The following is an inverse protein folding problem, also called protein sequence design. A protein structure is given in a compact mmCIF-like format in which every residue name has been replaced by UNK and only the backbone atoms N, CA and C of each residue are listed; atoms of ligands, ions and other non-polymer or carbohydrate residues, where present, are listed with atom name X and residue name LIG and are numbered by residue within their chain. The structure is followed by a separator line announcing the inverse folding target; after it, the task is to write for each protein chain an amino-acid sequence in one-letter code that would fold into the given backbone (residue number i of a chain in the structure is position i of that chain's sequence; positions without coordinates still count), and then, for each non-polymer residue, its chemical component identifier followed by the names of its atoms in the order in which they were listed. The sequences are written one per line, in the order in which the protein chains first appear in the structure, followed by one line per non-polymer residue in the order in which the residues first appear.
data_IF_266434617142
#
_entry.id   IF_266434617142
#
_cell.length_a   1.000
_cell.length_b   1.000
_cell.length_c   1.000
_cell.angle_alpha   90.00
_cell.angle_beta   90.00
_cell.angle_gamma   90.00
#
_symmetry.space_group_name_H-M   'P 1'
#
loop_
_entity.id
_entity.type
_entity.pdbx_description
1 polymer ?
#
# COMPACT_ATOMS: atom_id res chain seq x y z
N UNK A 1 12.15 22.29 -23.21
CA UNK A 1 12.16 22.51 -21.73
C UNK A 1 11.59 23.95 -21.71
N UNK A 2 11.08 24.92 -22.14
CA UNK A 2 10.57 25.92 -21.65
C UNK A 2 9.01 25.60 -21.92
N UNK A 3 8.70 24.80 -22.58
CA UNK A 3 7.13 24.76 -22.92
C UNK A 3 6.49 23.59 -21.53
N UNK A 4 7.82 22.73 -21.27
CA UNK A 4 7.61 21.65 -19.88
C UNK A 4 7.38 22.70 -18.74
N UNK A 5 8.29 23.76 -18.57
CA UNK A 5 8.27 24.66 -17.70
C UNK A 5 6.95 25.47 -17.29
N UNK A 6 6.51 25.92 -18.62
CA UNK A 6 5.08 26.57 -18.56
C UNK A 6 4.24 26.08 -18.52
N UNK A 7 4.20 24.96 -18.75
CA UNK A 7 2.62 23.99 -18.56
C UNK A 7 2.79 23.60 -17.19
N UNK A 8 3.93 23.11 -16.25
CA UNK A 8 4.34 22.98 -14.65
C UNK A 8 3.92 24.08 -13.74
N UNK A 9 4.02 25.51 -15.04
CA UNK A 9 3.88 26.94 -13.88
C UNK A 9 2.25 27.28 -13.94
N UNK A 10 2.29 26.84 -15.36
CA UNK A 10 0.16 26.90 -15.29
C UNK A 10 -0.66 25.63 -14.47
N UNK A 11 0.19 24.52 -14.33
CA UNK A 11 -0.54 23.72 -13.32
C UNK A 11 -0.72 24.06 -12.09
N UNK A 12 0.77 24.72 -11.17
CA UNK A 12 0.74 25.60 -10.19
C UNK A 12 -0.01 26.56 -9.97
N UNK A 13 -0.08 27.17 -11.16
CA UNK A 13 -1.05 28.68 -10.81
C UNK A 13 -2.93 27.76 -10.88
N UNK A 14 -2.90 27.27 -11.58
CA UNK A 14 -4.22 26.21 -11.35
C UNK A 14 -4.63 25.46 -10.57
N UNK A 15 -3.66 24.91 -9.67
CA UNK A 15 -3.34 24.06 -8.92
C UNK A 15 -3.61 24.97 -7.68
N UNK A 16 -3.17 26.61 -7.24
CA UNK A 16 -3.22 27.31 -6.25
C UNK A 16 -4.43 27.59 -6.39
N UNK A 17 -5.38 28.20 -7.78
CA UNK A 17 -6.65 28.62 -7.76
C UNK A 17 -7.70 27.37 -7.17
N UNK A 18 -7.65 26.51 -7.49
CA UNK A 18 -8.75 25.17 -7.65
C UNK A 18 -8.16 24.90 -5.74
N UNK A 19 -7.14 24.87 -5.08
CA UNK A 19 -7.09 23.99 -3.77
C UNK A 19 -6.78 25.32 -3.00
N UNK A 20 -6.50 26.65 -3.06
CA UNK A 20 -6.16 27.44 -1.94
C UNK A 20 -7.85 28.63 -1.83
N UNK A 21 -9.18 28.53 -2.67
CA UNK A 21 -10.07 28.96 -2.73
C UNK A 21 -10.41 29.52 -1.21
N UNK A 22 -10.58 27.76 -0.64
CA UNK A 22 -11.74 27.93 0.96
C UNK A 22 -10.73 26.96 1.76
N UNK A 23 -10.50 27.30 3.00
CA UNK A 23 -10.12 26.59 4.03
C UNK A 23 -10.69 25.60 4.08
N UNK A 24 -12.11 25.25 4.02
CA UNK A 24 -12.52 23.64 4.09
C UNK A 24 -11.67 23.01 2.89
N UNK A 25 -11.86 23.09 1.93
CA UNK A 25 -11.47 22.74 0.48
C UNK A 25 -9.46 22.10 1.35
N UNK A 26 -8.89 23.21 1.57
CA UNK A 26 -7.77 23.07 2.17
C UNK A 26 -7.66 21.84 3.30
N UNK A 27 -8.69 21.48 4.08
CA UNK A 27 -8.27 21.02 5.14
C UNK A 27 -8.93 19.61 4.70
N UNK A 28 -9.70 19.20 3.82
CA UNK A 28 -10.04 18.08 2.86
C UNK A 28 -9.11 17.41 2.62
N UNK A 29 -8.67 18.40 1.21
CA UNK A 29 -7.53 17.58 0.18
C UNK A 29 -6.47 17.41 0.95
N UNK A 30 -5.90 18.40 2.04
CA UNK A 30 -4.86 18.25 2.78
C UNK A 30 -4.50 16.78 4.01
N UNK A 31 -5.98 16.56 3.77
CA UNK A 31 -5.77 15.03 4.89
C UNK A 31 -5.95 13.88 3.53
N UNK A 32 -6.59 14.29 2.75
CA UNK A 32 -6.32 13.03 0.97
C UNK A 32 -4.97 13.05 1.07
N UNK A 33 -4.42 14.07 1.16
CA UNK A 33 -2.67 13.76 0.73
C UNK A 33 -2.05 13.19 1.88
N UNK A 34 -2.81 13.41 3.05
CA UNK A 34 -1.94 12.85 4.46
C UNK A 34 -1.84 11.48 4.13
N UNK A 35 -3.33 10.94 3.88
CA UNK A 35 -3.60 9.75 3.60
C UNK A 35 -2.98 8.61 2.98
N UNK A 36 -2.64 9.31 1.46
CA UNK A 36 -1.44 9.33 0.20
C UNK A 36 -0.26 9.21 0.44
N UNK A 37 0.24 10.20 1.21
CA UNK A 37 1.95 10.15 1.97
C UNK A 37 2.36 9.38 2.66
N UNK A 38 1.45 9.14 3.71
CA UNK A 38 1.51 7.90 4.73
C UNK A 38 1.45 6.46 4.26
N UNK A 39 0.36 6.06 3.66
CA UNK A 39 0.44 5.14 2.77
C UNK A 39 1.47 4.68 1.67
N UNK A 40 1.83 5.78 1.25
CA UNK A 40 3.16 5.63 -0.08
C UNK A 40 4.64 5.15 0.66
N UNK A 41 4.59 5.58 1.89
CA UNK A 41 5.67 5.81 2.82
C UNK A 41 5.68 4.18 3.22
N UNK A 42 4.80 3.56 3.70
CA UNK A 42 4.36 2.20 4.19
C UNK A 42 4.64 1.47 2.56
N UNK A 43 4.32 1.59 1.50
CA UNK A 43 4.62 0.84 0.72
C UNK A 43 5.81 0.98 0.31
N UNK A 44 6.50 1.77 -0.05
CA UNK A 44 8.23 1.90 -0.17
C UNK A 44 8.99 1.46 0.87
N UNK A 45 8.10 0.59 2.15
CA UNK A 45 9.01 0.53 3.20
C UNK A 45 9.07 -1.17 2.43
N UNK A 46 7.72 -1.33 2.42
CA UNK A 46 7.26 -3.15 2.01
C UNK A 46 8.02 -3.58 0.93
N UNK A 47 7.77 -2.34 0.18
CA UNK A 47 8.95 -2.75 -1.36
C UNK A 47 10.91 -3.02 -1.26
N UNK A 48 10.59 -2.61 -0.13
CA UNK A 48 12.90 -2.64 0.15
C UNK A 48 12.24 -3.78 1.16
N UNK A 49 11.32 -4.14 1.91
CA UNK A 49 11.17 -5.15 2.74
C UNK A 49 11.71 -6.59 1.56
N UNK A 50 10.30 -6.72 1.21
CA UNK A 50 10.21 -7.58 0.22
C UNK A 50 11.81 -7.97 -1.09
N UNK A 51 12.16 -6.95 -1.51
CA UNK A 51 13.50 -6.74 -2.30
C UNK A 51 14.24 -7.09 -1.51
N UNK A 52 14.60 -6.53 -0.35
CA UNK A 52 15.63 -7.84 0.45
C UNK A 52 15.16 -9.18 0.78
N UNK A 53 14.22 -9.76 1.21
CA UNK A 53 14.00 -11.33 0.87
C UNK A 53 14.49 -12.10 -0.20
N UNK A 54 14.48 -11.26 -1.35
CA UNK A 54 14.45 -11.96 -2.75
C UNK A 54 15.62 -12.12 -2.87
N UNK A 55 16.56 -10.82 -2.47
CA UNK A 55 17.77 -11.29 -2.66
C UNK A 55 18.49 -12.08 -1.69
N UNK A 56 17.92 -12.14 -0.44
CA UNK A 56 18.56 -13.21 0.48
C UNK A 56 17.79 -15.04 -0.32
N UNK A 57 17.00 -14.84 -0.87
CA UNK A 57 16.78 -16.06 -1.80
C UNK A 57 17.36 -16.47 -2.52
N UNK A 58 18.01 -15.77 -3.53
CA UNK A 58 18.47 -15.21 -4.28
C UNK A 58 19.95 -16.09 -4.01
N UNK A 59 20.26 -15.63 -2.39
CA UNK A 59 21.62 -15.51 -2.36
C UNK A 59 21.94 -17.05 -1.77
N UNK A 60 21.14 -17.82 -1.09
CA UNK A 60 20.53 -19.13 -0.73
C UNK A 60 20.57 -20.32 -1.88
N UNK A 61 20.12 -20.16 -2.84
CA UNK A 61 20.44 -20.72 -4.28
C UNK A 61 21.59 -20.94 -4.77
N UNK A 62 22.36 -19.53 -4.89
CA UNK A 62 23.71 -19.57 -5.19
C UNK A 62 24.37 -20.85 -4.50
N UNK A 63 24.86 -19.79 -3.37
CA UNK A 63 25.32 -20.53 -1.97
C UNK A 63 24.98 -22.58 -2.13
N UNK A 64 24.02 -23.12 -2.32
CA UNK A 64 23.48 -23.92 -2.27
C UNK A 64 24.19 -24.82 -3.69
N UNK A 65 24.33 -24.20 -4.85
CA UNK A 65 24.84 -24.53 -6.04
C UNK A 65 26.36 -24.62 -5.98
N UNK A 66 27.00 -23.55 -5.02
CA UNK A 66 28.48 -23.57 -5.00
C UNK A 66 28.75 -24.87 -3.52
N UNK A 67 27.82 -25.07 -3.10
CA UNK A 67 28.27 -26.37 -1.87
C UNK A 67 28.62 -25.53 -0.49
N UNK A 68 28.09 -24.16 -0.25
CA UNK A 68 28.99 -23.43 0.84
C UNK A 68 28.01 -23.76 1.62
N UNK A 69 28.26 -24.20 2.89
CA UNK A 69 27.63 -23.48 4.02
C UNK A 69 26.90 -22.38 4.08
N UNK A 70 25.80 -22.30 4.54
CA UNK A 70 24.82 -20.97 4.93
C UNK A 70 25.39 -20.09 6.09
N UNK A 71 25.81 -18.68 6.13
CA UNK A 71 26.13 -18.41 7.37
C UNK A 71 24.73 -18.48 7.98
N UNK A 72 25.17 -18.94 9.87
CA UNK A 72 23.76 -18.59 10.54
C UNK A 72 23.39 -17.65 10.49
N UNK A 73 23.81 -16.44 10.80
CA UNK A 73 23.41 -15.01 10.97
C UNK A 73 22.15 -14.79 9.07
N UNK A 74 22.05 -15.83 8.30
CA UNK A 74 21.31 -15.53 7.15
C UNK A 74 20.24 -16.53 7.42
N UNK A 75 20.42 -17.50 8.46
CA UNK A 75 19.01 -18.42 8.85
C UNK A 75 18.21 -17.73 10.09
N UNK A 76 18.44 -16.94 10.53
CA UNK A 76 18.22 -16.23 11.76
C UNK A 76 16.80 -15.30 11.32
N UNK A 77 16.97 -14.36 10.34
CA UNK A 77 16.48 -12.89 9.75
C UNK A 77 15.65 -13.22 9.06
N UNK A 78 16.34 -13.89 8.03
CA UNK A 78 15.00 -14.57 6.66
C UNK A 78 14.21 -15.23 6.08
N UNK A 79 13.42 -14.97 5.64
CA UNK A 79 12.02 -15.87 5.05
C UNK A 79 12.24 -17.38 5.01
N UNK A 80 13.38 -17.86 4.76
CA UNK A 80 13.57 -19.20 4.43
C UNK A 80 14.69 -19.93 5.52
N UNK A 81 15.05 -18.74 6.53
CA UNK A 81 15.68 -19.25 7.13
C UNK A 81 15.00 -19.53 8.55
N UNK A 82 13.74 -18.81 8.60
CA UNK A 82 12.77 -19.28 9.24
C UNK A 82 11.92 -20.20 9.56
N UNK A 83 11.56 -20.58 7.82
CA UNK A 83 11.40 -21.81 7.29
C UNK A 83 12.40 -22.89 8.07
N UNK A 84 13.20 -22.82 7.18
CA UNK A 84 14.35 -23.66 8.04
C UNK A 84 14.15 -24.14 9.29
N UNK A 85 14.24 -23.37 10.61
CA UNK A 85 14.53 -23.24 11.60
C UNK A 85 12.96 -23.63 12.18
N UNK A 86 12.13 -23.34 11.60
CA UNK A 86 10.60 -24.12 11.47
C UNK A 86 10.78 -25.67 11.70
N UNK A 87 11.37 -25.83 10.65
CA UNK A 87 10.93 -27.98 10.04
C UNK A 87 12.03 -28.59 10.63
N UNK A 88 13.36 -27.59 11.06
CA UNK A 88 14.55 -28.33 11.84
C UNK A 88 13.72 -28.79 13.35
N UNK A 89 13.36 -27.67 13.98
CA UNK A 89 12.66 -27.58 15.07
C UNK A 89 11.58 -28.67 15.43
N UNK A 90 10.80 -28.70 14.53
CA UNK A 90 9.47 -29.86 14.09
C UNK A 90 10.24 -31.64 13.97
N UNK A 91 11.52 -31.58 13.66
CA UNK A 91 12.24 -33.08 13.30
C UNK A 91 12.53 -33.30 14.22
N UNK A 92 13.71 -31.98 15.01
CA UNK A 92 13.89 -32.70 16.36
C UNK A 92 13.32 -33.14 17.41
N UNK A 93 12.34 -32.76 17.04
CA UNK A 93 10.58 -33.13 18.21
C UNK A 93 10.48 -34.41 17.73
N UNK A 94 10.61 -34.72 16.38
CA UNK A 94 9.92 -36.34 15.76
C UNK A 94 8.36 -35.64 15.57
N UNK A 95 7.91 -34.83 15.38
CA UNK A 95 6.32 -34.24 14.80
C UNK A 95 6.36 -34.38 13.23
N UNK A 96 5.25 -34.73 13.19
CA UNK A 96 4.86 -34.70 11.62
C UNK A 96 4.77 -33.56 10.87
N UNK A 97 5.57 -33.32 10.26
CA UNK A 97 5.44 -32.14 9.30
C UNK A 97 4.44 -31.93 8.59
N UNK A 98 3.82 -30.83 8.25
CA UNK A 98 2.67 -30.54 7.95
C UNK A 98 3.21 -29.04 6.88
N UNK A 99 3.68 -29.41 5.93
CA UNK A 99 4.34 -28.27 4.63
C UNK A 99 3.42 -27.16 4.53
N UNK A 100 2.19 -28.14 4.34
CA UNK A 100 1.06 -26.83 3.23
C UNK A 100 0.65 -25.99 5.12
N UNK A 101 0.57 -26.31 6.22
CA UNK A 101 0.10 -25.30 7.13
C UNK A 101 1.28 -24.66 7.74
N UNK A 102 2.56 -25.44 7.73
CA UNK A 102 3.70 -24.56 7.88
C UNK A 102 3.49 -22.91 6.35
N UNK A 103 3.34 -23.28 5.27
CA UNK A 103 3.31 -22.31 4.02
C UNK A 103 2.44 -21.68 4.51
N UNK A 104 0.95 -21.93 4.74
CA UNK A 104 -0.15 -20.84 5.34
C UNK A 104 0.43 -20.27 6.15
N UNK A 105 0.92 -20.46 7.24
CA UNK A 105 1.47 -19.21 8.71
C UNK A 105 2.39 -18.45 7.92
N UNK A 106 3.48 -18.88 7.15
CA UNK A 106 4.28 -18.17 6.68
C UNK A 106 3.36 -17.26 5.67
N UNK A 107 2.78 -17.02 4.82
CA UNK A 107 1.92 -16.46 3.97
C UNK A 107 0.76 -15.43 4.78
N UNK A 108 0.60 -16.02 6.13
CA UNK A 108 -0.34 -14.92 7.04
C UNK A 108 0.17 -14.11 7.43
N UNK A 109 1.63 -14.34 8.09
CA UNK A 109 2.85 -13.44 8.68
C UNK A 109 3.35 -12.42 7.35
N UNK A 110 3.28 -13.22 6.37
CA UNK A 110 4.04 -11.91 5.57
C UNK A 110 2.99 -10.91 4.78
N UNK A 111 1.88 -11.81 4.46
CA UNK A 111 0.61 -10.51 4.57
C UNK A 111 -0.53 -9.55 5.70
N UNK A 112 0.11 -9.90 6.25
CA UNK A 112 0.18 -8.74 7.55
C UNK A 112 1.13 -7.62 7.18
N UNK A 113 2.09 -7.53 6.42
CA UNK A 113 2.66 -5.94 6.02
C UNK A 113 2.13 -5.59 5.06
N UNK A 114 1.05 -5.77 4.31
CA UNK A 114 0.29 -5.69 3.47
C UNK A 114 -0.67 -5.00 4.11
N UNK A 115 -1.70 -5.19 5.34
CA UNK A 115 -2.44 -4.67 6.06
C UNK A 115 -3.16 -3.34 5.78
N UNK A 116 -1.93 -2.65 5.83
CA UNK A 116 -2.13 -0.81 6.36
C UNK A 116 -1.98 -0.34 4.90
N UNK A 117 -1.16 -0.49 3.44
CA UNK A 117 -1.24 -0.18 2.42
C UNK A 117 -2.94 -0.45 2.06
N UNK A 118 -3.09 -1.67 2.39
CA UNK A 118 -4.90 -2.13 1.74
C UNK A 118 -5.86 -1.27 2.17
N UNK A 119 -5.63 -0.96 3.49
CA UNK A 119 -6.37 -0.18 4.94
C UNK A 119 -6.50 1.10 4.13
N UNK A 120 -5.25 1.83 3.54
CA UNK A 120 -5.12 3.17 2.75
C UNK A 120 -5.49 3.42 1.62
N UNK A 121 -5.39 2.01 0.66
CA UNK A 121 -6.55 2.49 -0.36
C UNK A 121 -7.47 2.12 -0.27
N UNK A 122 -8.16 1.40 0.30
CA UNK A 122 -10.09 1.13 0.44
C UNK A 122 -10.31 2.95 0.85
N UNK A 123 -9.42 3.07 1.94
CA UNK A 123 -9.89 4.81 2.68
C UNK A 123 -9.75 5.56 2.09
N UNK A 124 -9.15 5.83 0.94
CA UNK A 124 -8.92 7.10 -0.05
C UNK A 124 -9.95 7.42 -0.96
N UNK A 125 -11.09 6.24 -1.63
CA UNK A 125 -11.65 6.14 -2.33
C UNK A 125 -12.93 6.91 -1.27
N UNK A 126 -13.03 5.98 0.02
CA UNK A 126 -14.13 6.63 0.79
C UNK A 126 -13.96 7.99 1.90
N UNK A 127 -12.67 8.75 1.28
CA UNK A 127 -12.71 10.21 1.81
C UNK A 127 -12.91 10.73 0.97
N UNK A 128 -13.01 10.65 -0.65
CA UNK A 128 -13.20 11.19 -1.68
C UNK A 128 -15.18 11.17 -1.44
N UNK A 129 -15.32 9.91 -1.32
CA UNK A 129 -17.08 10.16 -1.03
C UNK A 129 -17.13 10.99 -0.15
N UNK A 130 -16.67 10.92 1.03
CA UNK A 130 -17.29 11.85 2.29
C UNK A 130 -17.12 13.38 2.27
N UNK A 131 -15.85 13.63 1.92
CA UNK A 131 -15.69 15.07 1.67
C UNK A 131 -16.61 15.75 0.59
N UNK A 132 -17.08 14.95 -0.91
CA UNK A 132 -18.15 14.76 -1.56
C UNK A 132 -19.81 15.35 -0.98
N UNK A 133 -19.56 14.69 0.07
CA UNK A 133 -21.36 14.32 0.40
C UNK A 133 -21.22 15.50 1.88
N UNK A 134 -20.13 15.92 2.61
CA UNK A 134 -19.88 17.00 3.33
C UNK A 134 -20.01 18.67 3.01
N UNK A 135 -19.67 18.59 1.43
CA UNK A 135 -19.62 19.81 0.01
C UNK A 135 -20.69 19.91 0.31
N UNK A 136 -21.38 19.10 -0.15
CA UNK A 136 -23.37 19.44 -0.90
C UNK A 136 -23.89 19.19 0.12
N UNK A 137 -23.55 19.17 1.01
CA UNK A 137 -24.35 19.55 2.43
C UNK A 137 -23.62 21.03 2.84
N UNK A 138 -22.70 21.26 2.87
CA UNK A 138 -23.15 23.13 2.73
C UNK A 138 -23.05 23.75 1.55
N UNK A 139 -23.33 23.09 0.22
CA UNK A 139 -24.13 23.70 -1.07
C UNK A 139 -25.26 24.05 -0.75
N UNK A 140 -26.15 22.90 0.22
CA UNK A 140 -27.41 22.96 0.10
C UNK A 140 -27.85 24.30 1.21
N UNK A 141 -27.17 24.20 2.43
CA UNK A 141 -27.11 25.27 3.40
C UNK A 141 -27.11 26.84 2.76
N UNK A 142 -26.21 26.80 1.75
CA UNK A 142 -26.14 27.92 0.92
C UNK A 142 -27.50 28.54 0.46
N UNK A 143 -28.11 27.09 -0.49
CA UNK A 143 -29.28 26.88 -1.02
C UNK A 143 -30.83 27.37 -0.19
N UNK A 144 -31.03 26.91 0.63
CA UNK A 144 -31.75 27.12 1.92
C UNK A 144 -31.87 28.82 2.54
N UNK A 145 -29.93 29.48 2.51
CA UNK A 145 -30.59 30.83 2.70
C UNK A 145 -30.91 32.23 1.53
N UNK A 146 -30.68 31.44 0.17
CA UNK A 146 -31.21 31.90 -0.40
C UNK A 146 -32.98 32.03 -0.58
N UNK A 147 -33.52 31.10 0.09
CA UNK A 147 -35.30 30.23 0.05
C UNK A 147 -35.30 31.54 0.90
N UNK A 148 -34.95 31.74 1.72
CA UNK A 148 -35.03 32.55 2.96
C UNK A 148 -34.94 33.94 3.27
N UNK A 149 -33.91 34.38 2.83
CA UNK A 149 -33.52 35.83 3.01
C UNK A 149 -33.40 36.87 2.01
N UNK A 150 -34.06 36.56 0.65
CA UNK A 150 -33.63 37.10 -0.45
C UNK A 150 -32.38 37.41 -0.63
N UNK A 151 -31.47 37.42 -0.02
CA UNK A 151 -29.85 37.32 -0.06
C UNK A 151 -29.00 36.16 -1.38
N UNK A 152 -30.07 36.45 -2.59
CA UNK A 152 -29.62 35.62 -3.44
C UNK A 152 -27.96 36.19 -3.56
N UNK A 153 -27.20 37.02 -3.59
CA UNK A 153 -26.07 36.87 -4.00
C UNK A 153 -24.71 36.02 -3.00
N UNK A 154 -25.19 36.12 -1.49
CA UNK A 154 -24.36 35.22 -0.72
C UNK A 154 -24.49 34.03 -1.02
N UNK A 155 -25.97 33.74 -0.69
CA UNK A 155 -26.55 32.45 -0.99
C UNK A 155 -26.30 30.78 -2.29
N UNK A 156 -26.19 31.95 -3.45
CA UNK A 156 -25.28 31.08 -4.50
C UNK A 156 -23.83 31.39 -4.30
N UNK A 157 -23.15 32.17 -3.99
CA UNK A 157 -21.82 32.24 -3.65
C UNK A 157 -21.44 30.43 -2.48
N UNK A 158 -22.14 30.73 -1.55
CA UNK A 158 -21.56 29.33 -0.86
C UNK A 158 -22.52 28.12 -1.36
N UNK A 159 -23.29 28.06 -2.19
CA UNK A 159 -23.45 26.78 -2.83
C UNK A 159 -23.00 26.78 -4.17
N UNK A 160 -22.29 27.02 -5.18
CA UNK A 160 -21.10 26.98 -5.95
C UNK A 160 -20.23 27.26 -5.51
N UNK A 161 -19.63 27.41 -4.07
CA UNK A 161 -18.49 27.15 -3.42
C UNK A 161 -18.20 25.87 -2.79
N UNK A 162 -19.51 25.00 -2.09
CA UNK A 162 -19.75 23.73 -2.13
C UNK A 162 -19.70 22.82 -3.11
N UNK A 163 -20.32 23.10 -4.10
CA UNK A 163 -19.87 22.76 -5.28
C UNK A 163 -18.61 22.55 -5.92
N UNK A 164 -18.17 23.12 -6.05
CA UNK A 164 -16.54 23.05 -6.80
C UNK A 164 -15.84 22.70 -5.65
N UNK A 165 -15.67 22.42 -4.10
CA UNK A 165 -15.07 22.06 -3.20
C UNK A 165 -15.61 20.33 -3.16
N UNK A 166 -16.72 19.78 -3.48
CA UNK A 166 -17.32 18.72 -3.93
C UNK A 166 -16.58 18.24 -4.92
N UNK A 167 -16.59 18.73 -5.83
CA UNK A 167 -16.06 17.88 -7.64
C UNK A 167 -14.36 18.08 -7.28
N UNK A 168 -13.82 19.05 -6.52
CA UNK A 168 -12.49 18.59 -6.24
C UNK A 168 -11.85 18.34 -5.54
N UNK A 169 -12.57 17.79 -4.46
CA UNK A 169 -12.03 17.03 -3.29
C UNK A 169 -12.12 15.42 -4.12
N UNK A 170 -13.00 14.60 -4.48
CA UNK A 170 -13.32 13.56 -5.53
C UNK A 170 -12.31 13.24 -6.68
N UNK A 171 -12.04 14.50 -7.53
CA UNK A 171 -10.93 14.73 -8.42
C UNK A 171 -9.36 14.33 -7.74
N UNK A 172 -9.08 14.56 -6.57
CA UNK A 172 -7.90 14.60 -5.81
C UNK A 172 -7.95 13.19 -4.95
N UNK A 173 -9.53 12.80 -4.61
CA UNK A 173 -9.15 11.44 -3.85
C UNK A 173 -8.76 10.34 -5.07
N UNK A 174 -10.01 10.52 -6.43
CA UNK A 174 -9.91 8.96 -7.49
C UNK A 174 -8.13 9.41 -7.75
N UNK A 175 -7.48 10.74 -8.29
CA UNK A 175 -5.95 10.58 -8.73
C UNK A 175 -5.28 9.58 -7.88
N UNK A 176 -5.31 10.28 -6.54
CA UNK A 176 -4.79 9.68 -5.32
C UNK A 176 -4.58 8.32 -5.34
N UNK A 177 -5.90 7.65 -5.66
CA UNK A 177 -6.85 6.37 -5.27
C UNK A 177 -5.75 5.35 -6.56
N UNK A 178 -6.07 6.11 -7.54
CA UNK A 178 -5.61 5.56 -8.85
C UNK A 178 -3.78 5.38 -8.84
N UNK A 179 -3.14 6.06 -8.62
CA UNK A 179 -2.13 6.28 -8.39
C UNK A 179 -1.45 5.20 -7.15
N UNK A 180 -2.36 5.16 -5.98
CA UNK A 180 -1.87 3.96 -4.67
C UNK A 180 -2.42 2.65 -5.17
N UNK A 181 -3.57 2.56 -5.33
CA UNK A 181 -3.56 1.35 -6.50
C UNK A 181 -2.79 0.46 -7.52
N UNK A 182 -2.24 1.44 -8.56
CA UNK A 182 -1.32 0.17 -9.34
C UNK A 182 0.01 0.29 -8.65
N UNK A 183 0.56 1.02 -8.01
CA UNK A 183 1.43 0.62 -7.09
C UNK A 183 1.10 -0.52 -6.09
N UNK A 184 0.09 -0.41 -5.28
CA UNK A 184 0.00 -1.62 -4.45
C UNK A 184 -0.62 -2.81 -4.97
N UNK A 185 -1.03 -2.99 -5.95
CA UNK A 185 -1.08 -4.28 -7.15
C UNK A 185 0.75 -4.41 -7.55
N UNK A 186 1.23 -3.49 -7.82
CA UNK A 186 2.68 -4.06 -7.99
C UNK A 186 3.22 -4.71 -6.76
N UNK A 187 3.20 -4.08 -5.69
CA UNK A 187 3.24 -4.82 -4.06
C UNK A 187 3.14 -5.97 -4.23
N UNK A 188 1.55 -6.13 -4.34
CA UNK A 188 1.42 -7.80 -3.94
C UNK A 188 1.93 -8.48 -5.16
N UNK A 189 1.80 -8.40 -6.47
CA UNK A 189 2.56 -9.30 -7.45
C UNK A 189 3.76 -9.67 -7.18
N UNK A 190 4.96 -8.73 -6.72
CA UNK A 190 6.41 -8.88 -5.60
C UNK A 190 6.06 -9.91 -4.34
N UNK A 191 4.92 -9.98 -4.01
CA UNK A 191 5.17 -10.16 -2.56
C UNK A 191 4.85 -11.85 -3.11
N UNK A 192 3.75 -12.17 -3.93
CA UNK A 192 3.46 -13.67 -4.61
C UNK A 192 4.55 -14.30 -4.93
N UNK A 193 5.29 -13.31 -5.81
CA UNK A 193 6.42 -13.96 -6.39
C UNK A 193 7.32 -14.63 -6.00
N UNK A 194 7.95 -13.56 -4.16
CA UNK A 194 8.76 -13.67 -3.51
C UNK A 194 8.34 -15.03 -2.71
N UNK A 195 7.34 -14.66 -2.34
CA UNK A 195 6.55 -16.47 -1.86
C UNK A 195 6.26 -17.60 -2.45
N UNK A 196 6.15 -17.38 -3.51
CA UNK A 196 6.41 -18.33 -4.23
C UNK A 196 7.39 -19.37 -4.58
N UNK A 197 8.52 -18.47 -4.95
CA UNK A 197 10.38 -18.52 -4.75
C UNK A 197 10.82 -19.06 -3.26
N UNK A 198 10.35 -18.82 -2.52
CA UNK A 198 10.69 -19.36 -1.34
C UNK A 198 9.98 -20.79 -1.13
N UNK A 199 8.64 -20.73 -1.94
CA UNK A 199 8.04 -21.94 -0.95
C UNK A 199 9.13 -23.12 -2.17
N UNK A 200 9.37 -22.70 -3.67
CA UNK A 200 10.10 -23.84 -4.69
C UNK A 200 11.68 -24.02 -3.93
N UNK A 201 12.07 -23.00 -3.32
CA UNK A 201 13.22 -23.45 -2.63
C UNK A 201 13.18 -24.12 -2.10
N UNK A 202 12.36 -24.16 -0.62
CA UNK A 202 12.00 -24.78 0.50
C UNK A 202 11.63 -26.33 0.18
N UNK A 203 11.13 -26.53 -1.25
CA UNK A 203 10.22 -27.68 -1.09
C UNK A 203 11.50 -28.79 -2.37
N UNK A 204 12.57 -27.76 -2.89
CA UNK A 204 13.77 -28.53 -3.42
C UNK A 204 15.09 -28.82 -3.01
N UNK A 205 15.10 -28.16 -1.86
CA UNK A 205 16.79 -27.89 -1.39
C UNK A 205 16.50 -28.31 0.08
N UNK A 206 15.03 -28.41 1.07
CA UNK A 206 15.47 -28.40 2.20
C UNK A 206 14.99 -29.30 2.51
N UNK A 207 13.38 -29.63 2.21
CA UNK A 207 12.50 -30.93 2.58
C UNK A 207 13.39 -32.04 2.27
N UNK A 208 14.10 -32.59 0.95
CA UNK A 208 15.30 -33.92 1.05
C UNK A 208 16.19 -34.00 1.96
N UNK A 209 16.66 -32.98 2.40
CA UNK A 209 18.01 -32.80 3.51
C UNK A 209 17.13 -33.59 5.17
N UNK A 210 15.76 -33.35 5.29
CA UNK A 210 15.47 -33.74 6.28
C UNK A 210 14.70 -35.13 5.52
N UNK A 211 14.35 -35.31 4.53
CA UNK A 211 13.74 -36.60 4.73
C UNK A 211 14.39 -37.95 3.84
N UNK A 212 15.56 -37.69 3.82
CA UNK A 212 16.94 -38.71 3.80
C UNK A 212 17.18 -39.54 4.98
N UNK A 213 17.18 -38.12 5.82
CA UNK A 213 18.31 -38.98 7.27
C UNK A 213 17.60 -40.09 8.34
N UNK A 214 16.19 -40.52 7.63
CA UNK A 214 15.41 -41.78 8.33
C UNK A 214 15.91 -43.07 8.34
N UNK A 215 16.56 -42.99 7.60
CA UNK A 215 17.42 -44.36 6.78
C UNK A 215 18.62 -45.01 8.09
#
# INVERSE_FOLDING_TARGET
IGALAAIAVWHVDLFRRIYLIDTKTVVLNGFILLLFFTGLIQLIRAVAHLSHEERQVEGFLHDKETRRFLPEELLSTSLIGRRFNTIRSLYERKVPINHGAIAAITMAEESRHLSYPKFVNNVLILTGVFGTIVSLIYALIGATTVLQTNAAGEGIGVMLLGMNTALNTTATAIVCFFLFTFFYQRLTDLETYVLSRVEQAVLVHIIPEFAFDTR
#
